data_IF_037418657236
#
_entry.id   IF_037418657236
#
_cell.length_a   1.000
_cell.length_b   1.000
_cell.length_c   1.000
_cell.angle_alpha   90.00
_cell.angle_beta   90.00
_cell.angle_gamma   90.00
#
_symmetry.space_group_name_H-M   'P 1'
#
loop_
_entity.id
_entity.type
_entity.pdbx_description
1 polymer ?
#
# COMPACT_ATOMS: atom_id res chain seq x y z
N UNK A 1 4.02 -15.89 -5.78
CA UNK A 1 3.05 -15.98 -4.69
C UNK A 1 3.01 -17.14 -4.25
N UNK A 2 3.41 -17.41 -2.80
CA UNK A 2 2.90 -18.56 -1.86
C UNK A 2 1.45 -19.00 -1.60
N UNK A 3 1.72 -20.37 -1.46
CA UNK A 3 -0.14 -21.11 -1.31
C UNK A 3 -0.55 -20.07 -0.20
N UNK A 4 0.04 -19.95 1.19
CA UNK A 4 -0.35 -19.44 1.90
C UNK A 4 -0.98 -18.04 1.65
N UNK A 5 0.04 -17.08 1.26
CA UNK A 5 -0.88 -15.81 0.41
C UNK A 5 -2.15 -15.89 -0.37
N UNK A 6 -2.09 -16.71 -1.23
CA UNK A 6 -3.30 -17.19 -1.77
C UNK A 6 -4.35 -16.98 -1.24
N UNK A 7 -4.17 -18.24 -0.22
CA UNK A 7 -5.08 -18.58 0.36
C UNK A 7 -5.53 -17.36 1.29
N UNK A 8 -5.15 -16.24 1.67
CA UNK A 8 -5.43 -15.28 2.12
C UNK A 8 -6.02 -14.09 1.96
N UNK A 9 -5.64 -14.49 0.64
CA UNK A 9 -6.53 -12.87 -0.74
C UNK A 9 -7.38 -13.24 -0.31
N UNK A 10 -7.77 -14.84 -0.97
CA UNK A 10 -9.01 -15.06 -1.10
C UNK A 10 -9.91 -14.97 -0.27
N UNK A 11 -9.73 -15.41 0.84
CA UNK A 11 -10.30 -15.38 2.59
C UNK A 11 -11.06 -13.51 2.69
N UNK A 12 -10.20 -13.11 2.20
CA UNK A 12 -10.12 -11.26 2.82
C UNK A 12 -10.84 -10.94 1.10
N UNK A 13 -10.92 -11.45 0.06
CA UNK A 13 -11.92 -11.05 -1.31
C UNK A 13 -12.82 -11.89 -1.09
N UNK A 14 -13.99 -12.69 0.10
CA UNK A 14 -14.59 -13.51 0.08
C UNK A 14 -15.62 -12.47 0.93
N UNK A 15 -14.68 -12.06 2.05
CA UNK A 15 -15.19 -11.20 3.44
C UNK A 15 -15.46 -9.49 2.89
N UNK A 16 -14.81 -9.10 2.04
CA UNK A 16 -14.95 -7.63 1.87
C UNK A 16 -14.46 -7.56 -0.08
N UNK A 17 -15.93 -8.07 -0.73
CA UNK A 17 -16.02 -8.05 -2.11
C UNK A 17 -15.63 -6.46 -2.91
N UNK A 18 -16.29 -5.80 -2.47
CA UNK A 18 -16.15 -4.31 -2.35
C UNK A 18 -15.22 -3.44 -1.61
N UNK A 19 -14.03 -4.23 -0.94
CA UNK A 19 -13.56 -3.31 -0.11
C UNK A 19 -12.15 -3.76 -0.51
N UNK A 20 -11.42 -4.11 -1.59
CA UNK A 20 -10.14 -4.79 -1.66
C UNK A 20 -10.05 -4.13 -3.49
N UNK A 21 -9.04 -3.00 -3.63
CA UNK A 21 -8.94 -2.15 -5.23
C UNK A 21 -7.84 -2.93 -5.56
N UNK A 22 -6.41 -3.37 -5.02
CA UNK A 22 -5.75 -3.57 -5.61
C UNK A 22 -5.13 -5.17 -4.79
N UNK A 23 -4.39 -5.79 -5.29
CA UNK A 23 -3.48 -6.43 -4.55
C UNK A 23 -1.99 -6.75 -5.55
N UNK A 24 -1.05 -6.79 -4.52
CA UNK A 24 0.41 -6.50 -5.02
C UNK A 24 1.17 -7.37 -4.33
N UNK A 25 1.98 -8.50 -5.18
CA UNK A 25 2.95 -9.57 -4.59
C UNK A 25 4.39 -9.12 -5.44
N UNK A 26 5.14 -8.45 -4.67
CA UNK A 26 6.60 -7.65 -5.17
C UNK A 26 7.41 -8.21 -3.93
N UNK A 27 8.84 -8.67 -4.62
CA UNK A 27 9.80 -8.90 -3.13
C UNK A 27 9.75 -9.70 -2.43
N UNK A 28 9.04 -10.38 -2.54
CA UNK A 28 8.51 -11.45 -1.00
C UNK A 28 7.06 -10.87 -0.03
N UNK A 29 6.43 -9.35 -0.91
CA UNK A 29 6.01 -8.86 0.13
C UNK A 29 4.41 -8.89 -0.55
N UNK A 30 3.39 -8.72 0.72
CA UNK A 30 1.99 -9.09 0.11
C UNK A 30 1.29 -7.24 0.15
N UNK A 31 0.79 -6.70 -0.50
CA UNK A 31 0.04 -5.73 -0.05
C UNK A 31 -1.32 -5.34 -1.10
N UNK A 32 -1.67 -5.53 0.19
CA UNK A 32 -3.32 -5.59 -0.24
C UNK A 32 -4.03 -3.42 0.23
N UNK A 33 -4.31 -3.44 -0.77
CA UNK A 33 -4.76 -1.67 -1.33
C UNK A 33 -6.52 -1.75 -0.93
N UNK A 34 -6.79 -1.02 -0.03
CA UNK A 34 -8.41 -1.27 0.41
C UNK A 34 -9.04 -0.03 0.27
N UNK A 35 -9.99 -0.13 0.51
CA UNK A 35 -10.93 1.10 0.40
C UNK A 35 -11.01 1.62 2.31
N UNK A 36 -10.83 2.71 1.97
CA UNK A 36 -11.28 3.40 3.49
C UNK A 36 -12.06 2.90 4.55
N UNK A 37 -13.16 2.73 3.99
CA UNK A 37 -14.31 1.89 5.30
C UNK A 37 -13.98 0.81 5.14
N UNK A 38 -13.15 -0.03 4.55
CA UNK A 38 -13.00 -1.29 5.30
C UNK A 38 -12.05 -1.66 5.85
N UNK A 39 -11.00 -0.42 5.98
CA UNK A 39 -10.18 -0.64 7.12
C UNK A 39 -10.74 -1.55 8.52
N UNK A 40 -11.16 -0.68 8.96
CA UNK A 40 -11.32 -1.33 10.41
C UNK A 40 -11.89 -2.75 10.26
N UNK A 41 -13.04 -3.09 9.37
CA UNK A 41 -12.97 -4.76 9.38
C UNK A 41 -12.12 -5.73 8.70
N UNK A 42 -11.22 -5.17 7.97
CA UNK A 42 -10.09 -5.96 7.66
C UNK A 42 -9.42 -6.09 8.56
N UNK A 43 -8.73 -5.22 9.62
CA UNK A 43 -7.79 -5.41 10.35
C UNK A 43 -8.59 -6.19 11.60
N UNK A 44 -9.86 -6.17 11.92
CA UNK A 44 -10.04 -7.29 12.62
C UNK A 44 -9.99 -8.45 11.75
N UNK A 45 -10.53 -8.72 10.51
CA UNK A 45 -10.27 -9.89 9.86
C UNK A 45 -8.99 -10.61 10.01
N UNK A 46 -8.12 -9.69 9.68
CA UNK A 46 -6.62 -10.22 9.88
C UNK A 46 -6.20 -10.23 11.09
N UNK A 47 -6.77 -9.75 12.95
CA UNK A 47 -6.50 -10.31 14.20
C UNK A 47 -7.08 -11.75 14.44
N UNK A 48 -8.47 -11.40 13.68
CA UNK A 48 -9.35 -12.78 14.83
C UNK A 48 -9.50 -13.97 13.97
N UNK A 49 -9.23 -14.17 12.53
CA UNK A 49 -9.34 -14.84 11.67
C UNK A 49 -8.12 -15.75 11.54
N UNK A 50 -7.01 -14.63 10.89
CA UNK A 50 -6.00 -14.79 10.14
C UNK A 50 -4.57 -15.14 11.50
N UNK A 51 -4.60 -14.38 12.54
CA UNK A 51 -3.28 -14.53 13.34
C UNK A 51 -2.42 -13.46 13.20
N UNK A 52 -2.83 -12.43 12.96
CA UNK A 52 -2.12 -11.07 12.52
C UNK A 52 -2.19 -10.32 13.74
N UNK A 53 -1.96 -10.61 15.36
CA UNK A 53 -1.89 -10.32 16.63
C UNK A 53 -1.08 -8.89 16.70
N UNK A 54 -0.30 -8.85 15.62
CA UNK A 54 1.21 -7.19 16.41
C UNK A 54 0.70 -6.43 15.39
N UNK A 55 0.14 -5.35 15.29
CA UNK A 55 0.55 -4.08 14.06
C UNK A 55 2.14 -3.84 14.23
N UNK A 56 2.68 -3.57 13.56
CA UNK A 56 4.11 -3.32 13.18
C UNK A 56 4.09 -1.98 13.43
N UNK A 57 3.39 -1.38 12.48
CA UNK A 57 3.77 0.23 12.44
C UNK A 57 2.73 1.04 11.85
N UNK A 58 2.32 2.23 11.76
CA UNK A 58 1.15 3.07 10.86
C UNK A 58 1.33 4.22 10.75
N UNK A 59 1.57 4.22 9.22
CA UNK A 59 1.88 5.77 9.00
C UNK A 59 1.34 6.09 8.07
N UNK A 60 1.20 7.12 7.27
CA UNK A 60 0.79 8.03 6.58
C UNK A 60 1.58 8.47 5.35
N UNK A 61 1.57 8.47 3.91
CA UNK A 61 1.85 8.98 3.11
C UNK A 61 1.70 9.92 2.29
N UNK A 62 2.13 11.83 2.38
CA UNK A 62 1.36 12.71 1.54
C UNK A 62 2.07 12.72 0.35
N UNK A 63 0.77 12.52 -1.10
CA UNK A 63 0.95 12.46 -2.73
C UNK A 63 0.74 13.99 -3.44
N UNK A 64 0.78 14.63 -2.25
CA UNK A 64 0.04 15.93 -2.56
C UNK A 64 1.01 16.85 -3.80
N UNK A 65 2.33 16.34 -4.03
CA UNK A 65 2.97 16.96 -4.66
C UNK A 65 4.20 15.30 -6.06
N UNK A 66 3.08 14.70 -5.84
CA UNK A 66 3.79 13.14 -6.40
C UNK A 66 3.49 13.35 -7.78
N UNK A 67 4.73 13.16 -8.86
CA UNK A 67 4.63 12.98 -10.25
C UNK A 67 4.81 14.55 -10.89
N UNK A 68 5.04 15.93 -9.44
CA UNK A 68 5.19 17.15 -10.09
C UNK A 68 6.84 17.19 -10.10
N UNK A 69 7.32 18.11 -11.05
CA UNK A 69 8.73 18.60 -10.70
C UNK A 69 9.41 19.13 -10.75
N UNK A 70 9.53 19.47 -9.06
CA UNK A 70 9.83 20.89 -8.56
C UNK A 70 11.36 22.18 -9.49
N UNK A 71 12.03 21.49 -9.76
CA UNK A 71 12.70 21.73 -10.68
C UNK A 71 12.22 22.33 -12.32
N UNK A 72 11.92 23.95 -12.22
CA UNK A 72 12.17 24.06 -13.24
C UNK A 72 13.79 24.27 -13.83
N UNK A 73 13.90 23.72 -14.69
CA UNK A 73 15.47 23.96 -14.97
C UNK A 73 15.86 24.86 -15.84
N UNK A 74 15.05 26.04 -16.01
CA UNK A 74 15.06 26.94 -17.20
C UNK A 74 15.90 28.49 -17.04
N UNK A 75 16.65 28.30 -15.93
CA UNK A 75 17.62 29.32 -15.65
C UNK A 75 18.55 28.44 -14.78
N UNK A 76 19.35 27.62 -14.78
CA UNK A 76 20.53 26.82 -14.90
C UNK A 76 21.37 27.57 -15.59
N UNK A 77 22.28 28.85 -15.62
CA UNK A 77 23.45 29.37 -16.11
C UNK A 77 24.01 28.62 -16.76
N UNK A 78 25.12 28.07 -17.66
CA UNK A 78 25.61 26.96 -18.16
C UNK A 78 27.22 28.04 -17.72
N UNK A 79 27.25 29.20 -16.91
CA UNK A 79 28.86 29.63 -16.23
C UNK A 79 28.92 28.96 -15.27
N UNK A 80 28.96 27.75 -14.94
CA UNK A 80 30.22 27.14 -13.41
C UNK A 80 31.28 27.76 -13.50
N UNK A 81 31.43 28.05 -11.86
CA UNK A 81 32.52 28.65 -11.67
C UNK A 81 33.90 28.75 -12.08
N UNK A 82 34.47 29.61 -12.13
CA UNK A 82 36.16 29.47 -12.96
C UNK A 82 37.07 30.00 -11.34
#
# INVERSE_FOLDING_TARGET
MNQASESLISSLQEAFPAGIREVIDDFHELTVVITPDALHEACFALRDQHGFEQLVDLFGVDFLGHGEAEWETVSASSTGFS
#
